data_IF_521989384090
#
_entry.id   IF_521989384090
#
_cell.length_a   1.000
_cell.length_b   1.000
_cell.length_c   1.000
_cell.angle_alpha   90.00
_cell.angle_beta   90.00
_cell.angle_gamma   90.00
#
_symmetry.space_group_name_H-M   'P 1'
#
loop_
_entity.id
_entity.type
_entity.pdbx_description
1 polymer ?
#
# COMPACT_ATOMS: atom_id res chain seq x y z
N UNK A 1 -1.24 27.94 -5.31
CA UNK A 1 -1.26 26.71 -4.17
C UNK A 1 0.02 26.49 -5.12
N UNK A 2 0.97 25.82 -4.30
CA UNK A 2 2.19 25.63 -4.63
C UNK A 2 2.36 23.56 -5.05
N UNK A 3 2.79 23.59 -6.32
CA UNK A 3 2.64 22.73 -7.04
C UNK A 3 3.10 21.15 -6.54
N UNK A 4 4.19 21.69 -4.98
CA UNK A 4 4.99 20.38 -4.48
C UNK A 4 3.88 19.79 -3.83
N UNK A 5 2.78 20.71 -3.17
CA UNK A 5 1.85 20.10 -2.04
C UNK A 5 1.07 18.74 -2.81
N UNK A 6 0.63 18.81 -4.11
CA UNK A 6 -0.10 18.28 -4.60
C UNK A 6 0.61 16.61 -5.03
N UNK A 7 1.78 17.40 -5.04
CA UNK A 7 2.92 16.21 -5.07
C UNK A 7 3.03 15.27 -3.99
N UNK A 8 2.82 15.67 -3.09
CA UNK A 8 2.98 15.39 -1.51
C UNK A 8 1.73 14.59 -1.10
N UNK A 9 0.99 14.37 -2.12
CA UNK A 9 -0.51 13.71 -1.26
C UNK A 9 -1.15 12.51 -2.95
N UNK A 10 -1.04 11.32 -1.84
CA UNK A 10 -1.22 10.39 -2.87
C UNK A 10 -2.98 10.01 -2.50
N UNK A 11 -3.76 9.16 -3.19
CA UNK A 11 -5.06 8.67 -2.65
C UNK A 11 -4.64 7.42 -2.30
N UNK A 12 -5.26 6.71 -1.08
CA UNK A 12 -4.95 5.18 -0.51
C UNK A 12 -4.85 4.84 -1.75
N UNK A 13 -5.39 4.59 -2.59
CA UNK A 13 -5.13 3.63 -3.76
C UNK A 13 -3.87 3.80 -4.23
N UNK A 14 -3.74 4.78 -4.52
CA UNK A 14 -1.89 5.08 -5.36
C UNK A 14 -1.24 4.87 -4.07
N UNK A 15 -1.16 5.42 -2.93
CA UNK A 15 -0.06 4.79 -1.85
C UNK A 15 -0.09 3.66 -1.79
N UNK A 16 -0.95 2.74 -1.75
CA UNK A 16 -0.60 1.20 -1.66
C UNK A 16 -0.02 0.90 -2.71
N UNK A 17 0.40 0.87 -4.00
CA UNK A 17 0.73 0.20 -5.21
C UNK A 17 1.91 0.69 -5.11
N UNK A 18 2.06 2.20 -4.89
CA UNK A 18 3.64 2.53 -4.14
C UNK A 18 4.01 1.70 -3.72
N UNK A 19 4.17 1.30 -2.44
CA UNK A 19 4.32 0.04 -1.50
C UNK A 19 4.21 -1.12 -1.52
N UNK A 20 3.07 -1.75 -2.75
CA UNK A 20 2.86 -2.92 -2.99
C UNK A 20 2.06 -3.47 -1.80
N UNK A 21 0.85 -3.06 -1.24
CA UNK A 21 0.05 -3.50 0.22
C UNK A 21 -1.20 -3.34 -0.82
N UNK A 22 -1.94 -3.90 0.30
CA UNK A 22 -3.30 -3.90 -0.38
C UNK A 22 -4.05 -2.36 0.15
N UNK A 23 -5.04 -2.02 -0.54
CA UNK A 23 -5.71 -0.62 -0.15
C UNK A 23 -6.12 -0.80 0.77
N UNK A 24 -7.12 -2.10 0.91
CA UNK A 24 -7.67 -2.58 2.36
C UNK A 24 -6.96 -2.42 3.84
N UNK A 25 -5.85 -2.63 3.34
CA UNK A 25 -4.69 -2.49 4.47
C UNK A 25 -4.46 -1.34 4.77
N UNK A 26 -4.44 -0.04 3.89
CA UNK A 26 -3.87 0.80 3.79
C UNK A 26 -5.52 1.69 4.32
N UNK A 27 -6.55 1.42 4.00
CA UNK A 27 -7.27 1.88 4.51
C UNK A 27 -7.80 1.86 5.98
N UNK A 28 -7.39 0.20 6.41
CA UNK A 28 -7.37 -0.27 8.06
C UNK A 28 -6.80 1.01 8.60
N UNK A 29 -5.19 1.04 8.45
CA UNK A 29 -4.64 1.95 8.81
C UNK A 29 -4.68 3.45 9.24
N UNK A 30 -5.97 3.62 8.20
CA UNK A 30 -6.31 5.28 7.90
C UNK A 30 -7.29 5.23 9.22
N UNK A 31 -8.24 4.39 8.88
CA UNK A 31 -9.18 4.02 10.41
C UNK A 31 -8.64 4.13 11.55
N UNK A 32 -7.70 3.18 11.58
CA UNK A 32 -7.09 2.84 13.17
C UNK A 32 -6.40 4.28 13.18
N UNK A 33 -6.03 5.67 12.56
CA UNK A 33 -5.52 7.22 12.92
C UNK A 33 -3.69 6.93 12.70
N UNK A 34 -3.47 5.26 12.62
CA UNK A 34 -2.02 5.18 12.45
C UNK A 34 -1.34 5.81 10.98
N UNK A 35 -2.18 5.66 9.95
CA UNK A 35 -1.77 6.45 9.04
C UNK A 35 -1.81 8.16 9.01
N UNK A 36 -0.78 8.82 8.38
CA UNK A 36 -0.48 9.97 8.20
C UNK A 36 -1.74 10.59 7.33
N UNK A 37 -2.51 11.16 7.58
CA UNK A 37 -3.60 11.76 6.45
C UNK A 37 -3.45 13.16 6.33
N UNK A 38 -3.97 13.58 5.58
CA UNK A 38 -4.47 14.78 5.34
C UNK A 38 -6.12 15.11 4.42
N UNK A 39 -7.00 15.05 5.12
CA UNK A 39 -8.57 14.99 4.86
C UNK A 39 -8.67 13.59 4.36
N UNK A 40 -8.64 13.22 3.23
CA UNK A 40 -9.11 11.68 2.56
C UNK A 40 -7.76 11.07 1.94
N UNK A 41 -6.46 11.90 1.74
CA UNK A 41 -5.51 11.89 1.07
C UNK A 41 -4.20 11.71 2.14
N UNK A 42 -3.36 10.52 1.80
CA UNK A 42 -2.45 10.14 2.42
C UNK A 42 -0.97 11.06 2.05
N UNK A 43 -0.97 11.37 3.46
CA UNK A 43 0.27 12.73 3.59
C UNK A 43 1.40 11.88 3.58
N UNK A 44 2.43 11.98 2.20
CA UNK A 44 3.24 10.82 1.37
C UNK A 44 4.85 11.21 2.38
N UNK A 45 5.01 12.14 2.48
CA UNK A 45 6.00 12.35 3.57
C UNK A 45 6.17 12.09 4.89
N UNK A 46 4.83 12.21 5.59
CA UNK A 46 4.71 11.39 6.70
C UNK A 46 4.23 9.72 6.71
N UNK A 47 3.34 9.85 5.65
CA UNK A 47 2.99 8.23 5.98
C UNK A 47 4.28 7.17 5.31
N UNK A 48 5.42 7.40 4.79
CA UNK A 48 6.36 6.90 4.26
C UNK A 48 7.43 6.68 5.41
N UNK A 49 7.72 7.82 6.09
CA UNK A 49 8.32 7.94 7.45
C UNK A 49 8.04 6.82 8.66
N UNK A 50 6.42 6.67 8.28
CA UNK A 50 5.59 6.06 9.51
C UNK A 50 6.21 4.58 8.62
N UNK A 51 5.70 3.96 7.23
CA UNK A 51 5.46 2.42 7.06
C UNK A 51 7.20 2.39 7.40
N UNK A 52 8.33 2.90 7.37
CA UNK A 52 9.77 2.57 6.97
C UNK A 52 9.70 2.59 8.57
N UNK A 53 9.51 3.11 9.40
CA UNK A 53 9.70 3.03 10.92
C UNK A 53 9.17 1.58 11.68
N UNK A 54 8.25 1.57 11.15
CA UNK A 54 7.24 -0.04 11.69
C UNK A 54 8.05 -0.72 10.59
N UNK A 55 8.71 -0.49 9.71
CA UNK A 55 8.62 -2.51 8.57
C UNK A 55 7.65 -2.77 8.00
N UNK A 56 6.69 -1.71 7.97
CA UNK A 56 5.51 -2.21 7.09
C UNK A 56 6.00 -2.40 5.38
N UNK A 57 5.73 -3.27 5.01
CA UNK A 57 5.96 -3.86 4.00
C UNK A 57 7.40 -4.17 3.77
N UNK A 58 8.61 -4.37 4.83
CA UNK A 58 9.89 -4.65 4.90
C UNK A 58 10.10 -5.73 4.35
N UNK A 59 9.11 -6.59 5.22
CA UNK A 59 9.32 -8.20 5.04
C UNK A 59 9.03 -8.75 3.50
N UNK A 60 9.66 -8.06 2.77
CA UNK A 60 9.93 -8.24 1.28
C UNK A 60 11.19 -8.95 1.95
N UNK A 61 11.56 -9.99 2.40
CA UNK A 61 12.24 -10.98 1.94
C UNK A 61 11.48 -11.80 0.67
N UNK A 62 12.17 -11.81 0.09
CA UNK A 62 12.03 -12.95 -1.52
C UNK A 62 10.88 -13.35 -0.94
N UNK A 63 9.66 -13.49 -1.85
CA UNK A 63 8.41 -13.90 -1.42
C UNK A 63 8.86 -15.23 -1.83
N UNK A 64 8.68 -16.25 -0.60
CA UNK A 64 9.57 -18.12 -1.13
C UNK A 64 8.49 -18.24 -2.42
N UNK A 65 9.17 -18.80 -3.37
CA UNK A 65 9.19 -19.41 -4.36
C UNK A 65 7.15 -20.10 -4.07
N UNK A 66 7.18 -20.58 -3.40
CA UNK A 66 6.16 -21.10 -3.26
C UNK A 66 4.60 -20.37 -3.22
N UNK A 67 4.74 -18.86 -2.44
CA UNK A 67 4.00 -18.17 -1.84
C UNK A 67 3.49 -17.47 -3.60
N UNK A 68 4.40 -17.43 -4.14
CA UNK A 68 4.10 -16.20 -5.66
C UNK A 68 3.28 -17.52 -6.30
N UNK A 69 4.01 -18.53 -6.76
CA UNK A 69 3.32 -19.82 -7.12
C UNK A 69 1.87 -20.00 -6.95
N UNK A 70 1.68 -20.27 -5.19
CA UNK A 70 0.09 -20.27 -4.82
C UNK A 70 -0.76 -18.56 -5.19
N UNK A 71 0.01 -17.53 -5.38
CA UNK A 71 -0.62 -16.08 -5.77
C UNK A 71 -0.95 -16.41 -7.75
N UNK A 72 0.29 -17.13 -7.80
CA UNK A 72 -0.63 -17.08 -9.56
C UNK A 72 -1.25 -17.76 -9.82
N UNK A 73 -0.83 -18.82 -9.49
CA UNK A 73 -2.54 -20.31 -8.82
C UNK A 73 -3.58 -19.56 -8.91
N UNK A 74 -4.09 -19.01 -7.64
CA UNK A 74 -5.53 -18.21 -7.32
C UNK A 74 -5.82 -17.35 -8.48
N UNK A 75 -4.53 -16.52 -9.22
CA UNK A 75 -5.00 -15.60 -10.03
C UNK A 75 -5.68 -16.68 -11.44
N UNK A 76 -4.82 -17.51 -11.99
CA UNK A 76 -5.02 -18.41 -13.14
C UNK A 76 -6.42 -19.47 -12.83
N UNK A 77 -6.89 -19.51 -12.16
CA UNK A 77 -8.44 -20.02 -11.28
C UNK A 77 -9.36 -19.31 -11.21
N UNK A 78 -9.10 -18.21 -11.36
CA UNK A 78 -10.26 -16.71 -12.04
C UNK A 78 -10.34 -16.26 -13.08
N UNK A 79 -9.43 -16.52 -14.08
CA UNK A 79 -9.53 -16.62 -15.42
C UNK A 79 -10.23 -17.56 -15.48
N UNK A 80 -10.64 -18.67 -15.67
CA UNK A 80 -11.37 -19.17 -15.68
C UNK A 80 -13.04 -19.35 -15.46
N UNK A 81 -13.18 -18.30 -14.76
CA UNK A 81 -14.16 -17.87 -14.14
C UNK A 81 -15.15 -16.88 -14.73
N UNK A 82 -14.81 -16.98 -15.89
CA UNK A 82 -14.84 -15.98 -16.76
C UNK A 82 -15.36 -16.08 -18.11
#
# INVERSE_FOLDING_TARGET
>A
VDKSIEDDLLTQSQFARRWGLSRQYISKLALEGSLPMFGKMVDVPLADQFIKRNGIGVLRLPFGREESEQYLKRLEKRKGLV
#
